data_IF_243576959330
#
_entry.id   IF_243576959330
#
_cell.length_a   1.000
_cell.length_b   1.000
_cell.length_c   1.000
_cell.angle_alpha   90.00
_cell.angle_beta   90.00
_cell.angle_gamma   90.00
#
_symmetry.space_group_name_H-M   'P 1'
#
loop_
_entity.id
_entity.type
_entity.pdbx_description
1 polymer ?
#
# COMPACT_ATOMS: atom_id res chain seq x y z
N UNK A 1 19.35 -10.57 -3.54
CA UNK A 1 18.22 -10.43 -5.08
C UNK A 1 17.22 -11.44 -5.01
N UNK A 2 16.10 -10.05 -5.11
CA UNK A 2 14.90 -10.71 -4.87
C UNK A 2 14.02 -11.24 -6.55
N UNK A 3 14.92 -11.98 -7.11
CA UNK A 3 14.75 -13.23 -8.55
C UNK A 3 13.79 -14.40 -8.18
N UNK A 4 14.10 -15.39 -8.20
CA UNK A 4 13.07 -16.75 -8.38
C UNK A 4 13.22 -17.53 -7.23
N UNK A 5 13.53 -17.15 -5.88
CA UNK A 5 13.95 -17.56 -4.66
C UNK A 5 12.15 -17.69 -3.93
N UNK A 6 11.36 -16.96 -4.25
CA UNK A 6 10.46 -17.16 -3.93
C UNK A 6 9.41 -18.11 -4.69
N UNK A 7 9.74 -18.18 -5.80
CA UNK A 7 9.19 -19.09 -7.14
C UNK A 7 9.82 -20.03 -6.81
N UNK A 8 10.72 -20.31 -6.68
CA UNK A 8 11.19 -22.32 -6.65
C UNK A 8 10.14 -22.53 -5.49
N UNK A 9 10.33 -21.94 -4.37
CA UNK A 9 9.74 -22.19 -3.14
C UNK A 9 8.05 -22.71 -3.10
N UNK A 10 7.56 -21.91 -4.11
CA UNK A 10 6.10 -21.78 -4.40
C UNK A 10 5.68 -22.33 -5.16
N UNK A 11 6.38 -22.99 -6.01
CA UNK A 11 6.78 -24.23 -7.71
C UNK A 11 5.66 -22.51 -9.09
N UNK A 12 6.22 -21.31 -8.48
CA UNK A 12 5.59 -20.59 -9.83
C UNK A 12 6.64 -20.38 -10.93
N UNK A 13 5.63 -20.96 -12.42
CA UNK A 13 6.20 -20.86 -13.47
C UNK A 13 5.86 -20.48 -14.25
N UNK A 14 6.57 -19.78 -15.34
CA UNK A 14 5.74 -19.35 -16.52
C UNK A 14 6.11 -19.68 -18.07
N UNK A 15 5.52 -20.02 -18.98
CA UNK A 15 6.19 -20.80 -20.39
C UNK A 15 6.64 -19.51 -21.43
N UNK A 16 7.88 -19.19 -21.64
CA UNK A 16 7.97 -17.58 -22.20
C UNK A 16 7.43 -17.89 -23.70
N UNK A 17 7.39 -19.40 -24.73
CA UNK A 17 6.87 -19.60 -26.09
C UNK A 17 5.95 -20.43 -25.90
N UNK A 18 5.25 -20.84 -26.94
CA UNK A 18 4.65 -22.30 -27.22
C UNK A 18 5.61 -23.47 -27.33
N UNK A 19 5.77 -23.97 -26.20
CA UNK A 19 6.88 -25.70 -26.62
C UNK A 19 7.88 -25.49 -25.89
N UNK A 20 7.95 -24.25 -24.97
CA UNK A 20 9.04 -23.98 -24.31
C UNK A 20 9.20 -24.18 -22.93
N UNK A 21 10.51 -24.73 -22.13
CA UNK A 21 10.36 -25.19 -21.17
C UNK A 21 9.27 -24.45 -20.05
N UNK A 22 8.88 -24.66 -18.92
CA UNK A 22 8.67 -23.81 -17.80
C UNK A 22 9.99 -23.28 -17.00
N UNK A 23 10.05 -21.89 -17.01
CA UNK A 23 10.93 -21.31 -16.55
C UNK A 23 10.39 -20.07 -15.32
N UNK A 24 11.04 -19.92 -13.71
CA UNK A 24 10.92 -20.14 -12.65
C UNK A 24 10.53 -18.14 -12.33
N UNK A 25 9.85 -17.60 -12.47
CA UNK A 25 9.56 -15.98 -12.62
C UNK A 25 10.33 -15.46 -11.38
N UNK A 26 10.28 -14.08 -11.55
CA UNK A 26 11.23 -13.04 -10.84
C UNK A 26 9.60 -12.57 -9.98
N UNK A 27 9.76 -12.85 -8.21
CA UNK A 27 9.00 -11.73 -7.61
C UNK A 27 9.03 -10.67 -6.66
N UNK A 28 8.73 -9.80 -6.70
CA UNK A 28 8.72 -8.39 -6.41
C UNK A 28 7.42 -8.79 -4.78
N UNK A 29 8.13 -7.58 -4.29
CA UNK A 29 6.75 -7.27 -3.27
C UNK A 29 7.14 -5.93 -2.73
N UNK A 30 6.15 -4.74 -2.37
CA UNK A 30 6.35 -3.56 -2.11
C UNK A 30 5.12 -3.14 -1.11
N UNK A 31 4.93 -2.45 -0.18
CA UNK A 31 4.12 -2.02 0.71
C UNK A 31 2.77 -0.82 -0.46
N UNK A 32 1.76 -1.20 -0.07
CA UNK A 32 0.86 0.12 -0.96
C UNK A 32 0.75 0.79 0.01
N UNK A 33 -0.06 1.05 0.85
CA UNK A 33 -0.76 1.67 2.32
C UNK A 33 -0.69 0.48 3.39
N UNK A 34 -0.17 0.80 4.82
CA UNK A 34 -0.43 -0.09 5.90
C UNK A 34 -0.94 0.76 7.25
N UNK A 35 -2.62 0.63 6.82
CA UNK A 35 -3.54 1.40 7.86
C UNK A 35 -3.11 2.29 8.79
N UNK A 36 -2.83 1.25 9.84
CA UNK A 36 -2.56 2.20 11.34
C UNK A 36 -1.50 3.44 11.20
N UNK A 37 -0.17 2.79 11.03
CA UNK A 37 0.93 3.95 10.35
C UNK A 37 0.38 5.03 9.37
N UNK A 38 -0.58 4.75 8.51
CA UNK A 38 -0.67 5.73 7.64
C UNK A 38 -1.64 6.76 8.47
N UNK A 39 -2.73 6.05 8.90
CA UNK A 39 -3.56 6.65 10.04
C UNK A 39 -2.98 7.73 11.32
N UNK A 40 -1.59 6.83 11.87
CA UNK A 40 -1.06 7.62 12.86
C UNK A 40 -0.14 8.75 12.17
N UNK A 41 0.28 8.93 10.72
CA UNK A 41 0.94 9.90 10.01
C UNK A 41 -0.35 11.05 9.55
N UNK A 42 -1.31 10.86 9.26
CA UNK A 42 -1.80 11.74 8.37
C UNK A 42 -2.43 12.54 9.84
N UNK A 43 -2.89 11.76 11.36
CA UNK A 43 -3.44 12.40 12.62
C UNK A 43 -1.87 13.50 12.92
N UNK A 44 -0.63 12.93 12.75
CA UNK A 44 0.52 13.87 13.20
C UNK A 44 0.67 14.84 12.36
N UNK A 45 0.89 14.96 10.70
CA UNK A 45 1.18 15.81 9.65
C UNK A 45 0.24 17.01 9.56
N UNK A 46 -1.41 16.26 10.28
CA UNK A 46 -2.49 17.21 9.87
C UNK A 46 -3.44 17.67 10.46
N UNK A 47 -2.76 17.66 11.70
CA UNK A 47 -3.40 18.33 13.49
C UNK A 47 -3.34 20.02 12.68
N UNK A 48 -4.49 20.66 13.27
CA UNK A 48 -4.63 21.88 13.60
C UNK A 48 -4.46 21.99 15.14
N UNK A 49 -4.05 23.29 15.86
CA UNK A 49 -4.51 23.64 17.23
C UNK A 49 -5.17 23.66 17.48
N UNK A 50 -6.79 23.63 17.61
CA UNK A 50 -7.99 23.38 18.17
C UNK A 50 -7.91 21.85 18.08
N UNK A 51 -7.25 21.22 17.92
CA UNK A 51 -7.00 19.55 18.28
C UNK A 51 -8.17 18.56 16.77
N UNK A 52 -8.43 19.68 15.75
CA UNK A 52 -9.31 19.31 14.61
C UNK A 52 -7.98 18.62 13.51
N UNK A 53 -8.39 17.79 12.64
CA UNK A 53 -7.24 16.74 11.78
C UNK A 53 -7.83 17.53 10.36
N UNK A 54 -7.22 18.16 9.61
CA UNK A 54 -7.09 18.28 8.11
C UNK A 54 -7.13 17.49 7.16
N UNK A 55 -7.77 16.47 6.06
CA UNK A 55 -7.55 15.77 5.22
C UNK A 55 -7.17 16.05 3.91
N UNK A 56 -6.05 15.59 3.29
CA UNK A 56 -5.44 15.72 2.00
C UNK A 56 -6.78 15.62 0.82
N UNK A 57 -6.80 16.78 0.29
CA UNK A 57 -8.02 16.72 -0.96
C UNK A 57 -8.27 15.91 -1.90
N UNK A 58 -6.82 15.19 -1.69
CA UNK A 58 -7.12 13.26 -2.68
C UNK A 58 -8.60 12.37 -1.73
N UNK A 59 -8.63 12.40 -0.13
CA UNK A 59 -9.25 11.89 0.80
C UNK A 59 -11.00 12.23 0.70
N UNK A 60 -10.92 13.64 0.52
CA UNK A 60 -11.83 14.08 0.38
C UNK A 60 -13.48 13.04 -0.74
N UNK A 61 -13.30 12.49 -1.38
CA UNK A 61 -14.26 11.81 -1.73
C UNK A 61 -14.78 10.60 -1.61
N UNK A 62 -13.36 10.00 -0.80
CA UNK A 62 -13.59 8.68 0.30
C UNK A 62 -14.20 8.94 1.56
N UNK A 63 -14.03 10.53 2.36
CA UNK A 63 -14.56 10.31 3.50
C UNK A 63 -15.66 11.00 3.98
N UNK A 64 -15.75 11.75 2.73
CA UNK A 64 -16.71 12.35 2.81
C UNK A 64 -17.05 14.17 3.26
N UNK A 65 -16.32 14.44 3.95
CA UNK A 65 -15.42 15.58 4.91
C UNK A 65 -13.64 16.37 4.10
N UNK A 66 -13.78 17.28 4.65
CA UNK A 66 -12.14 17.41 4.32
C UNK A 66 -11.55 17.38 5.93
N UNK A 67 -12.28 17.60 7.05
CA UNK A 67 -11.72 17.63 8.01
C UNK A 67 -12.35 16.70 9.12
N UNK A 68 -11.33 15.78 9.94
CA UNK A 68 -12.54 15.46 11.21
C UNK A 68 -12.24 16.31 12.66
N UNK A 69 -13.19 16.27 13.32
CA UNK A 69 -13.48 17.25 14.43
C UNK A 69 -12.85 16.89 15.63
N UNK A 70 -12.34 17.84 16.56
CA UNK A 70 -12.06 17.23 17.99
C UNK A 70 -13.37 16.91 18.86
N UNK A 71 -13.49 15.81 19.23
CA UNK A 71 -14.73 15.87 20.45
C UNK A 71 -14.34 16.56 21.65
N UNK A 72 -15.36 17.54 22.28
CA UNK A 72 -15.17 18.24 23.21
C UNK A 72 -15.41 17.28 24.48
#
# INVERSE_FOLDING_TARGET
>A
VFTDYQARRAELRFRPGAGDRPEFVHTLNGSALALPRTVAALLETYQDEDGSVRLPEVLHPYVGTDRILAIS
#
